data_IF_039925740982
#
_entry.id   IF_039925740982
#
_cell.length_a   1.000
_cell.length_b   1.000
_cell.length_c   1.000
_cell.angle_alpha   90.00
_cell.angle_beta   90.00
_cell.angle_gamma   90.00
#
_symmetry.space_group_name_H-M   'P 1'
#
loop_
_entity.id
_entity.type
_entity.pdbx_description
1 polymer ?
#
# COMPACT_ATOMS: atom_id res chain seq x y z
N UNK A 1 26.50 -0.22 19.20
CA UNK A 1 26.16 -1.30 19.26
C UNK A 1 26.66 -1.90 17.70
N UNK A 2 27.75 -2.51 18.17
CA UNK A 2 28.80 -2.65 17.09
C UNK A 2 28.98 -4.20 16.53
N UNK A 3 28.73 -4.82 15.64
CA UNK A 3 28.30 -6.03 14.92
C UNK A 3 29.83 -6.04 14.43
N UNK A 4 30.54 -7.41 13.95
CA UNK A 4 31.56 -7.38 13.43
C UNK A 4 31.19 -6.95 12.12
N UNK A 5 32.61 -6.64 11.41
CA UNK A 5 32.59 -5.93 10.15
C UNK A 5 32.02 -7.14 8.72
N UNK A 6 32.51 -8.73 8.98
CA UNK A 6 31.46 -9.95 8.15
C UNK A 6 29.93 -9.56 8.71
N UNK A 7 29.95 -9.60 9.63
CA UNK A 7 28.26 -9.09 10.04
C UNK A 7 27.47 -8.02 9.13
N UNK A 8 28.66 -6.86 9.22
CA UNK A 8 27.93 -5.69 8.47
C UNK A 8 27.49 -5.78 7.13
N UNK A 9 28.69 -6.86 6.53
CA UNK A 9 29.06 -7.14 4.72
C UNK A 9 27.94 -8.09 4.22
N UNK A 10 27.48 -8.77 5.85
CA UNK A 10 26.52 -10.02 5.15
C UNK A 10 25.16 -9.20 5.30
N UNK A 11 24.53 -8.17 6.16
CA UNK A 11 24.09 -8.14 6.28
C UNK A 11 23.52 -7.03 5.30
N UNK A 12 24.58 -6.23 4.69
CA UNK A 12 24.50 -5.41 3.34
C UNK A 12 23.82 -6.19 2.42
N UNK A 13 24.66 -7.25 1.49
CA UNK A 13 24.49 -8.44 0.71
C UNK A 13 22.87 -8.83 0.92
N UNK A 14 22.55 -9.26 1.97
CA UNK A 14 21.12 -9.60 1.80
C UNK A 14 20.08 -8.59 1.81
N UNK A 15 20.39 -7.69 2.32
CA UNK A 15 19.54 -6.52 1.77
C UNK A 15 19.82 -6.23 0.38
N UNK A 16 20.58 -6.21 -0.51
CA UNK A 16 20.81 -5.80 -1.62
C UNK A 16 20.02 -7.04 -2.56
N UNK A 17 20.24 -8.11 -2.05
CA UNK A 17 19.41 -9.22 -2.64
C UNK A 17 17.84 -8.81 -2.35
N UNK A 18 17.20 -9.15 -1.20
CA UNK A 18 15.94 -9.11 -1.06
C UNK A 18 15.53 -8.02 -1.95
N UNK A 19 16.46 -6.77 -1.88
CA UNK A 19 15.91 -5.27 -2.93
C UNK A 19 15.54 -5.89 -4.31
N UNK A 20 16.71 -5.79 -4.69
CA UNK A 20 17.05 -6.62 -6.42
C UNK A 20 15.78 -7.79 -6.92
N UNK A 21 15.59 -8.99 -6.40
CA UNK A 21 14.69 -9.42 -6.28
C UNK A 21 13.34 -9.40 -6.55
N UNK A 22 12.23 -8.06 -5.66
CA UNK A 22 11.69 -7.92 -5.54
C UNK A 22 11.50 -6.93 -6.35
N UNK A 23 12.58 -6.01 -6.88
CA UNK A 23 12.39 -5.05 -7.99
C UNK A 23 12.14 -5.83 -9.38
N UNK A 24 12.74 -6.85 -9.64
CA UNK A 24 12.82 -7.97 -10.46
C UNK A 24 11.38 -8.32 -10.39
N UNK A 25 10.88 -8.51 -9.12
CA UNK A 25 9.43 -9.58 -9.56
C UNK A 25 8.41 -8.43 -9.46
N UNK A 26 8.54 -7.05 -9.51
CA UNK A 26 7.76 -6.18 -9.53
C UNK A 26 7.67 -5.68 -10.98
N UNK A 27 8.70 -5.71 -11.46
CA UNK A 27 9.16 -5.10 -12.88
C UNK A 27 8.42 -6.37 -13.84
N UNK A 28 8.95 -7.55 -13.77
CA UNK A 28 7.75 -8.77 -14.32
C UNK A 28 6.24 -8.50 -14.51
N UNK A 29 5.79 -8.18 -13.03
CA UNK A 29 4.88 -8.02 -12.79
C UNK A 29 3.53 -7.16 -13.89
N UNK A 30 4.65 -5.27 -13.49
CA UNK A 30 4.10 -4.65 -14.31
C UNK A 30 4.56 -4.69 -16.35
N UNK A 31 5.59 -5.08 -16.55
CA UNK A 31 5.67 -5.47 -17.48
C UNK A 31 5.05 -7.05 -18.26
N UNK A 32 4.58 -7.79 -18.03
CA UNK A 32 3.33 -9.11 -18.49
C UNK A 32 2.13 -7.79 -18.32
N UNK A 33 1.43 -7.27 -17.61
CA UNK A 33 0.08 -6.58 -17.52
C UNK A 33 0.75 -4.75 -18.10
N UNK A 34 1.69 -5.08 -18.79
CA UNK A 34 1.53 -3.29 -19.37
C UNK A 34 0.57 -2.66 -20.32
N UNK A 35 -0.19 -3.62 -21.07
CA UNK A 35 -1.30 -3.19 -21.84
C UNK A 35 -2.45 -2.48 -20.42
N UNK A 36 -2.56 -3.00 -19.51
CA UNK A 36 -3.30 -2.28 -18.37
C UNK A 36 -2.96 -1.35 -17.99
N UNK A 37 -1.52 -1.20 -17.34
CA UNK A 37 -0.66 -0.02 -17.01
C UNK A 37 -0.88 1.21 -18.06
N UNK A 38 -0.31 0.71 -19.20
CA UNK A 38 -1.22 2.27 -19.92
C UNK A 38 -2.54 2.55 -20.29
N UNK A 39 -3.27 1.76 -20.11
CA UNK A 39 -4.52 2.23 -19.98
C UNK A 39 -4.84 3.18 -18.18
N UNK A 40 -4.58 2.48 -17.51
CA UNK A 40 -3.97 3.78 -16.17
C UNK A 40 -3.72 5.16 -16.51
N UNK A 41 -2.34 5.05 -17.06
CA UNK A 41 -1.34 6.18 -17.48
C UNK A 41 -1.95 7.40 -18.28
N UNK A 42 -2.45 6.62 -19.18
CA UNK A 42 -3.98 7.59 -20.20
C UNK A 42 -4.89 8.37 -19.51
N UNK A 43 -5.74 7.34 -18.22
CA UNK A 43 -6.57 7.86 -17.98
C UNK A 43 -6.23 8.83 -16.58
N UNK A 44 -4.88 8.58 -16.18
CA UNK A 44 -4.31 9.73 -15.33
C UNK A 44 -3.99 11.12 -15.84
N UNK A 45 -3.57 10.99 -17.40
CA UNK A 45 -3.29 12.27 -18.29
C UNK A 45 -4.45 12.97 -18.12
N UNK A 46 -5.51 12.47 -18.58
CA UNK A 46 -6.84 12.59 -19.01
C UNK A 46 -7.86 13.44 -17.55
N UNK A 47 -7.87 12.86 -16.35
CA UNK A 47 -8.41 12.60 -15.13
C UNK A 47 -7.75 13.22 -13.98
N UNK A 48 -5.63 13.56 -14.24
CA UNK A 48 -5.24 13.94 -13.27
C UNK A 48 -5.63 12.87 -11.91
N UNK A 49 -6.26 12.29 -11.75
CA UNK A 49 -6.48 11.71 -10.34
C UNK A 49 -7.31 10.27 -10.51
N UNK A 50 -7.28 9.28 -10.16
CA UNK A 50 -8.08 7.97 -9.50
C UNK A 50 -8.38 7.37 -8.58
N UNK A 51 -9.48 7.02 -8.10
CA UNK A 51 -9.82 6.59 -7.25
C UNK A 51 -9.25 4.94 -6.88
N UNK A 52 -9.38 4.30 -5.79
CA UNK A 52 -8.86 2.84 -6.25
C UNK A 52 -10.10 1.98 -6.75
N UNK A 53 -11.64 2.11 -6.74
CA UNK A 53 -12.29 1.29 -7.80
C UNK A 53 -12.27 1.69 -9.40
N UNK A 54 -11.89 3.00 -9.63
CA UNK A 54 -11.67 3.13 -11.01
C UNK A 54 -10.09 2.31 -11.68
N UNK A 55 -9.23 2.11 -10.62
CA UNK A 55 -7.75 1.36 -10.96
C UNK A 55 -8.02 -0.35 -10.88
N UNK A 56 -9.17 -0.72 -10.21
CA UNK A 56 -9.50 -1.75 -10.46
C UNK A 56 -10.58 -2.05 -11.78
N UNK A 57 -11.02 -1.25 -12.39
CA UNK A 57 -11.64 -1.54 -13.13
C UNK A 57 -10.72 -1.56 -14.23
N UNK A 58 -10.13 -0.86 -14.44
CA UNK A 58 -9.02 -0.22 -15.47
C UNK A 58 -8.39 -1.53 -15.54
N UNK A 59 -7.86 -2.04 -14.63
CA UNK A 59 -7.02 -3.28 -14.69
C UNK A 59 -7.60 -4.46 -15.20
N UNK A 60 -9.23 -4.76 -14.66
CA UNK A 60 -9.64 -5.51 -14.80
C UNK A 60 -9.91 -5.95 -16.84
N UNK A 61 -9.63 -4.71 -17.76
CA UNK A 61 -10.12 -4.67 -19.14
C UNK A 61 -11.38 -2.89 -19.35
N UNK A 62 -11.70 -2.60 -18.15
CA UNK A 62 -12.53 -1.54 -18.49
C UNK A 62 -12.31 -0.69 -19.29
N UNK A 63 -13.04 0.58 -20.20
CA UNK A 63 -12.08 1.50 -20.66
C UNK A 63 -12.56 2.89 -20.23
N UNK A 64 -11.86 3.05 -20.50
CA UNK A 64 -11.52 4.58 -20.06
C UNK A 64 -12.61 5.83 -19.80
N UNK A 65 -13.56 5.33 -20.77
CA UNK A 65 -15.22 6.11 -20.89
C UNK A 65 -16.19 5.54 -19.78
N UNK A 66 -16.17 4.31 -19.69
CA UNK A 66 -16.50 3.91 -18.70
C UNK A 66 -16.59 3.85 -17.28
N UNK A 67 -15.35 4.58 -17.09
CA UNK A 67 -14.72 4.14 -15.70
C UNK A 67 -14.85 6.15 -14.97
N UNK A 68 -14.66 7.00 -16.22
CA UNK A 68 -14.80 8.18 -15.33
C UNK A 68 -16.32 8.63 -16.10
N UNK A 69 -17.45 8.06 -17.16
CA UNK A 69 -18.46 8.56 -16.92
C UNK A 69 -18.80 9.93 -17.49
N UNK A 70 -18.60 9.29 -18.92
CA UNK A 70 -19.29 10.83 -20.29
C UNK A 70 -20.72 9.90 -19.95
N UNK A 71 -21.47 9.31 -19.10
CA UNK A 71 -22.73 8.99 -19.08
C UNK A 71 -23.45 10.22 -18.31
N UNK A 72 -24.70 10.52 -19.01
CA UNK A 72 -25.14 11.78 -18.23
C UNK A 72 -25.84 11.74 -16.78
N UNK A 73 -25.40 12.11 -15.87
CA UNK A 73 -25.48 12.29 -14.16
C UNK A 73 -26.24 10.69 -13.64
N UNK A 74 -25.12 10.19 -12.86
CA UNK A 74 -25.66 9.58 -11.81
C UNK A 74 -24.36 9.65 -10.91
N UNK A 75 -24.29 10.59 -10.14
CA UNK A 75 -23.65 10.54 -8.89
C UNK A 75 -24.05 9.75 -7.93
N UNK A 76 -23.29 8.83 -7.62
CA UNK A 76 -23.44 7.78 -6.71
C UNK A 76 -22.06 8.48 -5.90
N UNK A 77 -21.82 9.17 -5.03
CA UNK A 77 -21.30 9.62 -4.00
C UNK A 77 -20.98 8.15 -3.42
N UNK A 78 -19.53 7.81 -3.23
CA UNK A 78 -19.12 6.48 -2.64
C UNK A 78 -18.85 7.01 -0.92
N UNK A 79 -20.11 7.16 -0.25
CA UNK A 79 -19.83 6.63 1.42
C UNK A 79 -18.86 5.62 2.06
N UNK A 80 -18.18 5.05 1.57
CA UNK A 80 -17.43 3.58 1.77
C UNK A 80 -16.57 4.66 2.82
N UNK A 81 -15.67 5.52 2.73
CA UNK A 81 -14.56 6.03 3.31
C UNK A 81 -14.32 7.06 4.33
N UNK A 82 -15.77 7.40 4.78
CA UNK A 82 -16.69 7.43 6.55
C UNK A 82 -16.44 5.91 7.27
N UNK A 83 -16.94 5.56 6.68
CA UNK A 83 -16.92 4.02 7.27
C UNK A 83 -15.78 3.08 7.51
N UNK A 84 -14.81 3.76 6.73
CA UNK A 84 -13.21 2.59 6.95
C UNK A 84 -12.68 3.87 7.66
N UNK A 85 -12.62 4.90 7.84
CA UNK A 85 -12.24 5.94 8.86
C UNK A 85 -12.71 5.57 10.64
N UNK A 86 -14.74 4.93 10.71
CA UNK A 86 -14.95 4.83 11.73
C UNK A 86 -14.87 3.49 11.99
N UNK A 87 -14.09 2.42 11.30
CA UNK A 87 -13.24 1.22 11.66
C UNK A 87 -12.19 0.98 12.15
N UNK A 88 -11.37 2.14 12.57
CA UNK A 88 -10.16 2.47 12.95
C UNK A 88 -10.10 2.64 14.30
N UNK A 89 -11.26 2.46 14.92
CA UNK A 89 -11.90 3.04 16.27
C UNK A 89 -12.13 1.57 16.79
N UNK A 90 -11.27 1.15 16.86
CA UNK A 90 -11.10 -0.34 17.69
C UNK A 90 -9.72 -0.13 18.43
N UNK A 91 -10.39 0.07 19.89
CA UNK A 91 -9.47 0.11 21.27
C UNK A 91 -8.54 -0.73 20.89
N UNK A 92 -7.12 -0.24 21.98
CA UNK A 92 -6.19 -1.20 21.89
C UNK A 92 -6.21 -3.18 22.27
N UNK A 93 -5.50 -3.47 21.27
CA UNK A 93 -5.92 -4.81 21.44
C UNK A 93 -5.20 -5.49 22.53
N UNK A 94 -4.27 -4.37 23.77
CA UNK A 94 -3.05 -5.00 24.70
C UNK A 94 -3.78 -5.01 25.64
N UNK A 95 -3.89 -6.19 26.93
CA UNK A 95 -4.31 -6.00 27.96
C UNK A 95 -3.45 -4.90 28.60
N UNK A 96 -3.86 -4.30 29.59
CA UNK A 96 -2.82 -3.36 30.37
C UNK A 96 -1.75 -3.92 31.52
N UNK A 97 -0.47 -4.19 31.52
CA UNK A 97 0.54 -4.47 32.30
C UNK A 97 0.58 -4.13 33.33
N UNK A 98 0.37 -5.10 34.73
CA UNK A 98 0.08 -4.33 36.20
C UNK A 98 1.55 -3.35 36.56
N UNK A 99 1.16 -2.35 37.11
CA UNK A 99 2.37 -1.99 37.49
C UNK A 99 3.34 -2.01 38.45
N UNK A 100 4.70 -2.19 37.73
CA UNK A 100 6.04 -3.02 38.42
C UNK A 100 6.10 -1.77 39.67
N UNK A 101 5.87 -2.74 40.96
CA UNK A 101 6.30 -2.27 42.36
C UNK A 101 7.32 -1.36 42.26
N UNK A 102 7.55 -0.05 43.07
CA UNK A 102 8.55 0.70 43.16
C UNK A 102 10.16 -0.15 43.40
N UNK A 103 11.00 0.45 42.80
CA UNK A 103 12.64 -0.95 42.90
C UNK A 103 12.57 -0.38 44.55
N UNK A 104 13.16 -1.15 44.77
CA UNK A 104 13.71 -1.78 46.38
C UNK A 104 14.82 -0.65 46.74
N UNK A 105 14.77 0.26 47.90
CA UNK A 105 16.27 0.94 48.49
C UNK A 105 16.94 -0.43 48.18
N UNK A 106 18.07 0.05 47.56
CA UNK A 106 19.52 -0.98 47.61
C UNK A 106 19.80 -0.26 49.08
N UNK A 107 20.36 -1.23 49.92
CA UNK A 107 21.40 -0.41 51.21
C UNK A 107 22.40 -0.56 51.04
#
# INVERSE_FOLDING_TARGET
>A
QDFSEDTAVRIDQEVKAIVTANYERAYRLLDAHREELVRIADALLMHEVLDGDQVRRLSAGATIEEVTGFAPAQASVSTDDEARARARDRGPVVPPIPPIQKPLPQE
#
